data_IF_328042462377
#
_entry.id   IF_328042462377
#
_cell.length_a   1.000
_cell.length_b   1.000
_cell.length_c   1.000
_cell.angle_alpha   90.00
_cell.angle_beta   90.00
_cell.angle_gamma   90.00
#
_symmetry.space_group_name_H-M   'P 1'
#
loop_
_entity.id
_entity.type
_entity.pdbx_description
1 polymer ?
#
# COMPACT_ATOMS: atom_id res chain seq x y z
N UNK A 1 -30.98 -4.50 -1.86
CA UNK A 1 -30.41 -3.53 -0.65
C UNK A 1 -29.28 -2.50 -1.16
N UNK A 2 -28.99 -1.48 -1.60
CA UNK A 2 -27.98 -0.66 -1.78
C UNK A 2 -26.80 -0.57 -1.09
N UNK A 3 -25.54 -0.88 -0.89
CA UNK A 3 -24.51 -0.19 0.33
C UNK A 3 -23.88 0.59 -0.44
N UNK A 4 -23.99 1.63 0.42
CA UNK A 4 -23.17 2.83 -0.05
C UNK A 4 -22.11 2.72 0.80
N UNK A 5 -20.89 2.92 -0.20
CA UNK A 5 -19.88 3.03 0.05
C UNK A 5 -19.03 4.47 1.10
N UNK A 6 -19.28 4.67 2.03
CA UNK A 6 -19.45 5.88 2.67
C UNK A 6 -17.45 5.97 3.36
N UNK A 7 -17.11 7.46 3.04
CA UNK A 7 -15.60 8.01 3.64
C UNK A 7 -15.84 8.61 5.16
N UNK A 8 -14.78 7.97 6.05
CA UNK A 8 -14.79 8.44 7.50
C UNK A 8 -13.37 9.64 6.90
N UNK A 9 -13.79 10.79 7.11
CA UNK A 9 -12.61 12.29 6.83
C UNK A 9 -11.69 11.59 8.54
N UNK A 10 -12.47 11.53 9.76
CA UNK A 10 -12.12 11.57 10.75
C UNK A 10 -10.87 10.64 11.56
N UNK A 11 -11.34 9.35 10.66
CA UNK A 11 -10.23 8.38 10.54
C UNK A 11 -9.35 8.51 9.52
N UNK A 12 -9.22 9.24 8.58
CA UNK A 12 -8.39 9.36 7.92
C UNK A 12 -6.61 10.06 8.71
N UNK A 13 -6.88 10.65 9.60
CA UNK A 13 -6.29 11.32 10.33
C UNK A 13 -4.92 10.54 10.81
N UNK A 14 -5.53 9.58 11.33
CA UNK A 14 -4.77 8.32 11.84
C UNK A 14 -4.24 7.52 11.02
N UNK A 15 -4.61 7.29 9.52
CA UNK A 15 -4.36 6.76 8.35
C UNK A 15 -2.44 7.43 8.38
N UNK A 16 -3.53 8.91 7.82
CA UNK A 16 -1.98 9.49 7.80
C UNK A 16 -0.29 9.40 8.71
N UNK A 17 -1.21 9.39 9.88
CA UNK A 17 -0.40 9.90 10.80
C UNK A 17 0.56 8.08 10.84
N UNK A 18 -0.37 6.88 10.39
CA UNK A 18 1.19 5.81 10.51
C UNK A 18 1.56 5.51 9.03
N UNK A 19 1.34 5.99 7.98
CA UNK A 19 1.76 6.46 6.61
C UNK A 19 3.27 7.02 7.20
N UNK A 20 3.06 8.27 7.90
CA UNK A 20 4.05 9.05 8.21
C UNK A 20 5.14 8.01 8.67
N UNK A 21 4.53 7.75 9.97
CA UNK A 21 5.44 6.49 11.04
C UNK A 21 6.48 5.60 10.13
N UNK A 22 5.89 4.76 9.06
CA UNK A 22 6.07 4.21 8.33
C UNK A 22 7.76 4.60 7.40
N UNK A 23 7.25 5.50 6.99
CA UNK A 23 8.46 6.65 5.81
C UNK A 23 9.41 6.73 7.24
N UNK A 24 9.23 7.17 8.24
CA UNK A 24 10.20 7.49 8.48
C UNK A 24 11.12 6.33 9.41
N UNK A 25 10.32 5.29 9.47
CA UNK A 25 11.12 3.70 9.82
C UNK A 25 12.16 3.58 8.61
N UNK A 26 11.20 3.64 7.50
CA UNK A 26 11.87 3.24 6.20
C UNK A 26 12.89 4.20 5.98
N UNK A 27 13.05 5.41 6.12
CA UNK A 27 14.39 6.51 5.86
C UNK A 27 15.75 6.12 7.18
N UNK A 28 15.14 5.56 7.90
CA UNK A 28 16.23 5.01 9.43
C UNK A 28 16.86 3.65 8.76
N UNK A 29 16.06 2.92 8.46
CA UNK A 29 16.44 1.81 7.86
C UNK A 29 17.59 1.99 6.28
N UNK A 30 17.25 2.75 6.34
CA UNK A 30 17.84 3.11 4.91
C UNK A 30 19.43 4.06 4.82
N UNK A 31 18.86 4.85 6.14
CA UNK A 31 20.41 5.42 6.58
C UNK A 31 21.47 3.96 7.71
N UNK A 32 20.66 3.21 8.16
CA UNK A 32 21.41 2.20 8.70
C UNK A 32 22.10 1.23 7.54
N UNK A 33 21.40 1.13 6.19
CA UNK A 33 21.87 0.48 4.88
C UNK A 33 23.25 1.42 4.73
N UNK A 34 22.95 2.55 4.58
CA UNK A 34 24.31 3.57 4.11
C UNK A 34 25.43 3.46 4.88
N UNK A 35 25.35 3.62 6.12
CA UNK A 35 26.07 3.32 7.19
C UNK A 35 26.70 1.96 7.28
N UNK A 36 26.23 0.36 6.80
CA UNK A 36 26.65 -0.58 7.01
C UNK A 36 27.81 -0.45 5.36
N UNK A 37 27.36 0.11 4.61
CA UNK A 37 27.78 0.17 3.21
C UNK A 37 29.71 0.87 3.72
N UNK A 38 29.63 2.09 3.96
CA UNK A 38 30.90 2.69 4.91
C UNK A 38 32.03 1.70 5.43
N UNK A 39 31.00 0.61 6.21
CA UNK A 39 32.18 -0.59 7.08
C UNK A 39 33.09 -1.37 5.66
N UNK A 40 31.97 -1.80 5.08
CA UNK A 40 32.53 -2.47 3.80
C UNK A 40 33.38 -2.37 2.68
N UNK A 41 33.73 -0.68 2.30
CA UNK A 41 34.62 -0.24 1.73
C UNK A 41 36.22 -0.45 2.60
N UNK A 42 35.82 -0.45 3.59
CA UNK A 42 37.30 -0.72 4.66
C UNK A 42 37.82 -1.87 4.12
N UNK A 43 37.39 -2.64 4.52
CA UNK A 43 37.70 -4.16 4.22
C UNK A 43 37.63 -4.39 2.54
N UNK A 44 37.54 -4.24 1.79
CA UNK A 44 38.22 -4.44 0.25
C UNK A 44 37.23 -5.42 -0.48
N UNK A 45 35.99 -5.45 0.04
CA UNK A 45 35.36 -6.78 -0.71
C UNK A 45 33.42 -6.14 -0.66
N UNK A 46 33.16 -6.94 -1.95
CA UNK A 46 32.02 -6.63 -2.39
C UNK A 46 31.66 -5.45 -2.85
N UNK A 47 31.97 -4.37 -1.77
CA UNK A 47 30.52 -2.88 -2.01
C UNK A 47 31.63 -1.95 -2.71
N UNK A 48 32.77 -2.41 -2.35
CA UNK A 48 34.02 -1.32 -2.92
C UNK A 48 33.35 -0.70 -4.21
N UNK A 49 32.24 -0.98 -5.02
CA UNK A 49 32.08 -0.41 -6.29
C UNK A 49 31.07 0.45 -6.16
N UNK A 50 30.11 0.25 -5.07
CA UNK A 50 29.08 1.44 -4.82
C UNK A 50 29.31 2.51 -3.98
N UNK A 51 29.98 3.50 -5.40
CA UNK A 51 29.85 5.16 -5.00
C UNK A 51 28.87 5.60 -4.03
N UNK A 52 29.18 6.45 -2.65
CA UNK A 52 27.93 6.24 -1.72
C UNK A 52 26.86 7.29 -2.65
N UNK A 53 27.34 8.13 -3.77
CA UNK A 53 26.15 8.58 -4.75
C UNK A 53 25.45 7.60 -5.47
N UNK A 54 25.86 6.53 -5.98
CA UNK A 54 24.77 5.88 -6.25
C UNK A 54 24.13 4.83 -5.16
N UNK A 55 23.96 4.21 -3.98
CA UNK A 55 23.83 4.55 -2.94
C UNK A 55 22.36 5.35 -2.83
N UNK A 56 22.58 6.72 -2.45
CA UNK A 56 21.70 7.41 -2.20
C UNK A 56 20.84 7.99 -3.84
N UNK A 57 21.53 7.39 -4.85
CA UNK A 57 20.56 7.90 -6.04
C UNK A 57 19.84 6.28 -6.41
N UNK A 58 19.87 5.42 -5.34
CA UNK A 58 19.46 4.12 -5.50
C UNK A 58 18.16 4.51 -4.23
N UNK A 59 18.54 4.73 -2.72
CA UNK A 59 17.76 4.68 -1.72
C UNK A 59 16.84 6.28 -1.79
N UNK A 60 17.18 7.36 -2.64
CA UNK A 60 16.27 8.28 -2.69
C UNK A 60 15.02 7.91 -3.56
N UNK A 61 15.30 7.98 -4.95
CA UNK A 61 13.95 7.57 -5.72
C UNK A 61 12.80 6.18 -5.23
N UNK A 62 13.65 5.20 -4.09
CA UNK A 62 12.51 4.04 -3.70
C UNK A 62 11.83 4.94 -2.64
N UNK A 63 12.51 6.26 -1.43
CA UNK A 63 12.12 6.47 -1.12
C UNK A 63 10.87 7.82 -0.93
N UNK A 64 11.24 8.43 -2.20
CA UNK A 64 10.04 8.71 -2.76
C UNK A 64 8.82 8.18 -3.58
N UNK A 65 8.64 6.90 -3.84
CA UNK A 65 7.86 5.86 -4.36
C UNK A 65 7.14 5.43 -3.19
N UNK A 66 7.54 5.39 -1.77
CA UNK A 66 6.50 5.24 -0.69
C UNK A 66 5.92 6.23 -0.13
N UNK A 67 6.93 7.36 -0.33
CA UNK A 67 5.42 9.15 0.08
C UNK A 67 4.42 8.80 -0.51
N UNK A 68 4.19 8.15 -2.26
CA UNK A 68 3.08 8.20 -2.74
C UNK A 68 1.39 7.82 -2.32
N UNK A 69 1.66 6.16 -1.33
CA UNK A 69 0.41 6.56 -0.88
C UNK A 69 0.26 7.31 0.68
N UNK A 70 0.95 8.33 1.51
CA UNK A 70 0.61 9.39 2.01
C UNK A 70 0.16 10.53 1.33
N UNK A 71 1.17 10.87 0.23
CA UNK A 71 0.40 11.88 -0.78
C UNK A 71 -1.03 11.64 -1.21
N UNK A 72 -1.54 10.30 -1.62
CA UNK A 72 -2.76 10.37 -2.03
C UNK A 72 -4.00 10.03 -1.07
N UNK A 73 -3.25 9.98 0.16
CA UNK A 73 -4.15 10.44 1.72
C UNK A 73 -4.06 11.47 1.80
N UNK A 74 -3.42 12.55 2.12
CA UNK A 74 -3.48 14.05 2.04
C UNK A 74 -4.69 14.36 0.88
N UNK A 75 -4.39 13.86 -0.73
CA UNK A 75 -5.03 14.50 -1.44
C UNK A 75 -6.74 14.21 -1.45
N UNK A 76 -6.46 12.98 -0.54
CA UNK A 76 -8.21 12.34 -0.11
C UNK A 76 -8.83 13.28 0.46
N UNK A 77 -7.96 14.16 1.41
CA UNK A 77 -8.64 14.56 2.24
C UNK A 77 -9.44 16.00 1.87
N UNK A 78 -8.36 16.95 1.48
CA UNK A 78 -8.51 17.92 0.37
C UNK A 78 -9.33 17.86 -0.30
N UNK A 79 -9.39 17.18 -1.25
CA UNK A 79 -10.75 16.79 -2.58
C UNK A 79 -11.58 16.05 -1.68
N UNK A 80 -12.24 15.47 -0.91
CA UNK A 80 -13.59 15.60 -0.04
C UNK A 80 -13.76 16.51 0.73
N UNK A 81 -13.27 17.19 1.21
CA UNK A 81 -13.53 18.64 1.67
C UNK A 81 -14.17 19.86 0.81
N UNK A 82 -13.13 19.78 -0.38
CA UNK A 82 -13.81 20.71 -1.78
C UNK A 82 -15.04 19.91 -2.06
N UNK A 83 -15.24 18.92 -2.53
CA UNK A 83 -16.45 18.45 -3.85
C UNK A 83 -16.91 17.17 -2.84
N UNK A 84 -16.70 17.35 -1.80
CA UNK A 84 -17.54 15.76 -1.18
C UNK A 84 -17.64 14.24 -1.69
N UNK A 85 -16.40 14.07 -3.15
CA UNK A 85 -16.51 13.21 -3.86
C UNK A 85 -15.61 12.20 -3.59
N UNK A 86 -15.11 11.61 -2.27
CA UNK A 86 -14.18 10.55 -2.02
C UNK A 86 -13.78 9.37 -2.99
N UNK A 87 -14.93 8.84 -3.78
CA UNK A 87 -15.09 7.45 -4.55
C UNK A 87 -14.28 8.12 -5.22
N UNK A 88 -14.56 9.28 -6.26
CA UNK A 88 -14.04 8.91 -7.36
C UNK A 88 -12.19 9.09 -7.24
N UNK A 89 -12.01 9.96 -5.88
CA UNK A 89 -10.29 9.80 -5.78
C UNK A 89 -9.92 8.14 -5.21
N UNK A 90 -10.85 7.23 -4.95
CA UNK A 90 -10.62 6.56 -4.33
C UNK A 90 -10.06 6.23 -5.67
N UNK A 91 -10.98 6.00 -6.73
CA UNK A 91 -10.54 5.30 -8.13
C UNK A 91 -9.13 5.45 -8.52
N UNK A 92 -9.29 6.83 -8.59
CA UNK A 92 -8.11 7.86 -9.30
C UNK A 92 -6.52 6.87 -8.50
N UNK A 93 -6.34 7.11 -6.80
CA UNK A 93 -5.81 6.48 -6.40
C UNK A 93 -5.26 5.01 -6.59
N UNK A 94 -6.26 4.03 -6.61
CA UNK A 94 -6.42 2.50 -6.69
C UNK A 94 -5.79 2.21 -8.17
N UNK A 95 -5.87 2.92 -9.22
CA UNK A 95 -4.98 3.21 -10.75
C UNK A 95 -3.64 3.65 -10.49
N UNK A 96 -3.37 4.72 -9.58
CA UNK A 96 -2.02 4.68 -9.27
C UNK A 96 -0.85 3.87 -8.49
N UNK A 97 -1.72 3.68 -7.18
CA UNK A 97 -0.90 2.34 -6.45
C UNK A 97 -0.90 0.85 -7.54
N UNK A 98 -1.84 0.98 -8.60
CA UNK A 98 -1.94 -0.20 -9.36
C UNK A 98 -0.73 -0.13 -10.26
N UNK A 99 -0.26 0.92 -10.85
CA UNK A 99 0.35 1.69 -11.55
C UNK A 99 2.18 1.32 -10.93
N UNK A 100 2.21 1.79 -9.56
CA UNK A 100 3.34 1.94 -8.95
C UNK A 100 3.73 0.47 -8.74
N UNK A 101 2.86 -0.57 -8.48
CA UNK A 101 3.10 -1.83 -8.22
C UNK A 101 3.71 -2.32 -9.56
N UNK A 102 2.83 -1.82 -10.58
CA UNK A 102 3.57 -2.61 -11.88
C UNK A 102 4.84 -1.83 -12.11
N UNK A 103 5.20 -1.03 -11.63
CA UNK A 103 6.52 -0.70 -11.73
C UNK A 103 7.65 -1.13 -11.25
N UNK A 104 7.30 -1.42 -9.81
CA UNK A 104 8.22 -1.84 -9.04
C UNK A 104 8.29 -3.57 -8.93
N UNK A 105 7.40 -4.23 -9.68
CA UNK A 105 7.28 -5.76 -10.46
C UNK A 105 7.90 -5.56 -11.51
N UNK A 106 8.25 -5.10 -12.56
CA UNK A 106 9.04 -4.92 -14.18
C UNK A 106 10.33 -4.28 -13.73
N UNK A 107 10.82 -3.69 -12.68
CA UNK A 107 11.80 -3.39 -12.50
C UNK A 107 12.61 -4.61 -11.51
N UNK A 108 12.00 -5.02 -10.60
CA UNK A 108 12.34 -6.28 -9.95
C UNK A 108 13.10 -7.41 -11.37
N UNK A 109 11.77 -7.51 -12.11
CA UNK A 109 11.97 -8.93 -12.95
C UNK A 109 13.02 -8.22 -13.97
N UNK A 110 13.65 -7.01 -14.26
CA UNK A 110 14.76 -6.63 -15.66
C UNK A 110 15.76 -6.74 -14.61
N UNK A 111 15.98 -6.64 -13.01
CA UNK A 111 17.16 -6.95 -12.56
C UNK A 111 17.53 -8.23 -12.30
N UNK A 112 16.79 -8.63 -12.42
CA UNK A 112 17.15 -10.46 -12.77
C UNK A 112 18.22 -11.01 -13.65
N UNK A 113 18.48 -10.66 -14.46
CA UNK A 113 19.59 -10.61 -15.32
C UNK A 113 21.15 -10.85 -14.47
N UNK A 114 21.14 -10.81 -13.66
CA UNK A 114 22.16 -11.06 -12.81
C UNK A 114 22.20 -11.87 -12.15
N UNK A 115 23.47 -13.16 -12.51
CA UNK A 115 23.19 -14.43 -11.35
C UNK A 115 23.47 -14.17 -10.13
N UNK A 116 23.64 -12.76 -9.49
CA UNK A 116 24.29 -12.52 -7.84
C UNK A 116 21.89 -12.19 -7.88
N UNK A 117 21.13 -12.24 -8.62
CA UNK A 117 19.92 -11.40 -8.01
C UNK A 117 18.97 -12.36 -8.73
N UNK A 118 19.14 -13.72 -8.77
CA UNK A 118 18.00 -14.74 -9.63
C UNK A 118 16.89 -15.09 -8.39
N UNK A 119 15.92 -14.97 -8.46
CA UNK A 119 14.76 -14.99 -7.66
C UNK A 119 14.75 -16.56 -7.29
N UNK A 120 14.96 -17.48 -6.13
CA UNK A 120 14.84 -18.80 -5.74
C UNK A 120 13.06 -18.86 -6.24
N UNK A 121 12.57 -20.38 -6.50
CA UNK A 121 11.30 -20.27 -6.66
C UNK A 121 10.25 -20.20 -5.37
N UNK A 122 10.55 -20.32 -3.97
CA UNK A 122 10.67 -19.51 -2.81
C UNK A 122 10.73 -17.92 -3.30
N UNK A 123 11.47 -17.68 -3.72
CA UNK A 123 11.51 -15.60 -3.69
C UNK A 123 10.22 -15.47 -4.52
N UNK A 124 10.04 -15.86 -5.80
CA UNK A 124 8.62 -15.70 -6.46
C UNK A 124 7.50 -15.57 -5.53
N UNK A 125 7.64 -16.49 -5.03
CA UNK A 125 6.37 -16.67 -4.20
C UNK A 125 6.16 -15.44 -3.46
N UNK A 126 7.04 -15.32 -2.46
CA UNK A 126 6.79 -14.67 -1.27
C UNK A 126 7.53 -12.44 -2.01
N UNK A 127 7.29 -12.93 -3.19
CA UNK A 127 8.08 -11.40 -3.59
C UNK A 127 6.93 -10.80 -4.62
N UNK A 128 6.58 -11.63 -5.79
CA UNK A 128 6.07 -11.61 -7.27
C UNK A 128 4.76 -11.92 -6.89
N UNK A 129 3.96 -12.93 -6.37
CA UNK A 129 2.97 -13.10 -6.20
C UNK A 129 2.02 -12.11 -5.19
N UNK A 130 2.99 -11.49 -4.06
CA UNK A 130 2.05 -10.35 -3.50
C UNK A 130 2.16 -9.30 -4.56
N UNK A 131 2.46 -9.03 -5.03
CA UNK A 131 2.47 -7.69 -6.09
C UNK A 131 1.66 -7.55 -7.26
N UNK A 132 1.36 -8.86 -7.69
CA UNK A 132 0.24 -9.76 -8.26
C UNK A 132 -0.92 -9.44 -7.65
N UNK A 133 -0.59 -9.62 -6.59
CA UNK A 133 -2.40 -9.88 -6.03
C UNK A 133 -2.39 -8.26 -5.55
N UNK A 134 -1.55 -7.19 -5.41
CA UNK A 134 -1.69 -6.36 -5.18
C UNK A 134 -2.09 -5.09 -6.41
N UNK A 135 -1.67 -5.67 -7.44
CA UNK A 135 -1.79 -4.83 -8.63
C UNK A 135 -3.79 -5.13 -9.37
N UNK A 136 -4.22 -6.80 -9.35
CA UNK A 136 -5.29 -6.69 -9.70
C UNK A 136 -6.34 -6.31 -8.70
N UNK A 137 -5.71 -6.28 -7.22
CA UNK A 137 -6.79 -5.88 -6.56
C UNK A 137 -7.11 -4.15 -6.92
N UNK A 138 -6.39 -3.68 -6.61
CA UNK A 138 -6.10 -2.32 -7.14
C UNK A 138 -6.72 -1.92 -8.12
N UNK A 139 -6.77 -3.01 -9.23
CA UNK A 139 -7.48 -2.32 -10.44
C UNK A 139 -9.34 -2.65 -10.27
N UNK A 140 -9.16 -3.42 -10.09
CA UNK A 140 -10.55 -4.18 -9.30
C UNK A 140 -11.45 -3.20 -8.52
N UNK A 141 -10.68 -2.14 -8.05
CA UNK A 141 -11.05 -1.34 -6.69
C UNK A 141 -11.26 -0.16 -7.51
N UNK A 142 -10.63 0.08 -8.72
CA UNK A 142 -10.93 0.93 -9.59
C UNK A 142 -11.75 0.97 -10.74
N UNK A 143 -12.08 -0.15 -11.37
CA UNK A 143 -13.42 -0.55 -11.86
C UNK A 143 -14.81 -0.55 -11.39
N UNK A 144 -15.00 -1.42 -10.10
CA UNK A 144 -15.78 -1.59 -10.03
C UNK A 144 -16.13 -1.75 -8.35
N UNK A 145 -17.19 -0.64 -7.99
CA UNK A 145 -17.64 -1.02 -6.96
C UNK A 145 -18.04 -1.96 -5.84
N UNK A 146 -18.77 -3.36 -6.58
CA UNK A 146 -18.57 -4.38 -6.40
C UNK A 146 -17.97 -5.20 -5.65
N UNK A 147 -16.67 -4.89 -6.62
CA UNK A 147 -15.66 -5.72 -6.51
C UNK A 147 -14.87 -5.09 -5.34
N UNK A 148 -15.15 -3.63 -4.51
CA UNK A 148 -14.11 -3.23 -3.62
C UNK A 148 -14.70 -4.00 -2.37
N UNK A 149 -15.09 -4.83 -1.82
CA UNK A 149 -15.22 -5.81 -0.67
C UNK A 149 -13.66 -7.06 -1.23
N UNK A 150 -13.96 -7.70 -2.16
CA UNK A 150 -12.70 -8.88 -2.53
C UNK A 150 -11.54 -8.19 -2.27
N UNK A 151 -11.29 -6.74 -3.24
CA UNK A 151 -10.64 -6.22 -3.91
C UNK A 151 -9.47 -6.26 -2.28
N UNK A 152 -10.27 -5.32 -1.28
CA UNK A 152 -9.58 -5.01 -0.13
C UNK A 152 -9.08 -5.90 0.73
N UNK A 153 -9.60 -7.11 0.55
CA UNK A 153 -9.17 -8.63 1.20
C UNK A 153 -7.74 -8.86 0.71
N UNK A 154 -7.60 -8.98 -0.68
CA UNK A 154 -6.83 -9.01 -1.74
C UNK A 154 -5.78 -8.52 -0.97
N UNK A 155 -5.85 -6.86 -1.05
CA UNK A 155 -4.65 -6.03 -1.43
C UNK A 155 -4.05 -6.03 -0.11
N UNK A 156 -4.83 -6.13 1.07
CA UNK A 156 -4.21 -6.51 2.70
C UNK A 156 -3.56 -7.35 2.89
N UNK A 157 -4.43 -8.99 2.43
CA UNK A 157 -3.40 -9.71 2.31
C UNK A 157 -2.22 -9.98 1.69
N UNK A 158 -2.09 -9.40 0.53
CA UNK A 158 -0.44 -9.00 -0.29
C UNK A 158 -0.01 -7.57 0.44
N UNK A 159 -0.42 -7.15 1.36
CA UNK A 159 0.69 -6.24 1.96
C UNK A 159 0.95 -7.01 3.57
N UNK A 160 0.22 -8.12 3.84
CA UNK A 160 0.57 -9.49 5.07
C UNK A 160 2.00 -10.15 4.55
N UNK A 161 1.45 -10.49 3.80
CA UNK A 161 2.53 -11.28 2.75
C UNK A 161 4.32 -10.49 2.68
N UNK A 162 3.97 -9.51 2.32
CA UNK A 162 5.46 -8.42 1.98
C UNK A 162 5.81 -8.06 3.31
N UNK A 163 5.07 -8.33 4.14
CA UNK A 163 5.32 -8.12 5.89
C UNK A 163 6.02 -9.36 6.05
N UNK A 164 5.38 -10.56 5.91
CA UNK A 164 6.05 -11.98 6.18
C UNK A 164 7.14 -12.08 5.40
N UNK A 165 7.51 -11.59 4.60
CA UNK A 165 8.68 -11.89 3.34
C UNK A 165 9.93 -10.94 3.84
N UNK A 166 9.86 -9.49 4.32
CA UNK A 166 10.65 -8.76 4.77
C UNK A 166 11.25 -9.38 5.76
N UNK A 167 10.46 -10.23 6.89
CA UNK A 167 10.92 -11.16 8.18
C UNK A 167 12.25 -12.21 8.14
N UNK A 168 11.90 -12.86 7.08
CA UNK A 168 12.75 -13.87 6.40
C UNK A 168 14.07 -13.25 6.43
N UNK A 169 14.65 -12.38 5.66
CA UNK A 169 15.92 -11.68 6.08
C UNK A 169 16.48 -11.43 7.45
N UNK A 170 15.41 -10.60 7.97
CA UNK A 170 15.80 -9.82 9.46
C UNK A 170 16.18 -10.76 10.82
N UNK A 171 15.16 -11.90 10.40
CA UNK A 171 15.65 -13.01 11.36
C UNK A 171 17.10 -13.62 10.98
N UNK A 172 17.72 -13.92 9.58
CA UNK A 172 18.66 -14.44 8.99
C UNK A 172 19.92 -13.75 9.49
N UNK A 173 19.55 -12.49 9.56
CA UNK A 173 20.35 -11.60 9.67
C UNK A 173 20.53 -11.87 10.83
N UNK A 174 20.08 -11.65 11.94
CA UNK A 174 19.90 -11.34 13.42
C UNK A 174 20.72 -12.99 14.13
N UNK A 175 20.27 -14.23 13.42
CA UNK A 175 20.97 -15.58 13.92
C UNK A 175 22.38 -15.23 13.55
N UNK A 176 22.75 -14.97 12.34
CA UNK A 176 24.29 -14.74 12.03
C UNK A 176 24.86 -13.62 12.21
N UNK A 177 24.47 -12.69 12.74
CA UNK A 177 25.09 -11.60 13.73
C UNK A 177 26.10 -12.13 15.09
N UNK A 178 25.20 -12.96 15.54
CA UNK A 178 25.72 -13.42 16.78
C UNK A 178 26.90 -14.54 16.89
N UNK A 179 27.19 -15.18 15.31
CA UNK A 179 28.02 -16.12 15.06
C UNK A 179 29.49 -15.44 14.37
N UNK A 180 29.41 -13.82 13.84
CA UNK A 180 30.68 -13.51 13.24
C UNK A 180 31.53 -12.93 14.50
N UNK A 181 32.56 -12.15 14.33
CA UNK A 181 33.47 -11.52 15.37
C UNK A 181 33.89 -9.94 13.90
N UNK A 182 34.33 -8.92 15.12
CA UNK A 182 34.93 -8.04 15.09
C UNK A 182 34.81 -6.86 13.62
N UNK A 183 34.81 -6.36 12.58
CA UNK A 183 34.27 -5.88 11.51
C UNK A 183 32.92 -6.69 11.41
N UNK A 184 33.14 -7.61 10.78
CA UNK A 184 31.80 -8.24 10.20
C UNK A 184 30.77 -8.78 10.55
N UNK A 185 31.31 -8.11 12.42
CA UNK A 185 30.29 -8.27 13.29
C UNK A 185 29.63 -6.91 13.23
N UNK A 186 30.09 -5.79 13.11
CA UNK A 186 29.65 -4.84 13.21
C UNK A 186 28.71 -4.42 11.64
N UNK A 187 29.71 -5.11 10.16
CA UNK A 187 28.72 -4.86 9.32
C UNK A 187 27.22 -5.50 9.21
N UNK A 188 27.38 -6.46 9.90
CA UNK A 188 26.11 -7.46 9.79
C UNK A 188 25.18 -7.23 11.16
N UNK A 189 25.58 -6.36 12.28
CA UNK A 189 24.40 -5.49 12.80
C UNK A 189 23.88 -4.25 12.60
N UNK A 190 24.83 -3.65 11.17
CA UNK A 190 24.12 -2.33 10.66
C UNK A 190 23.05 -2.88 8.99
N UNK A 191 23.36 -4.07 8.35
CA UNK A 191 22.09 -4.84 8.06
C UNK A 191 20.88 -5.62 8.69
N UNK A 192 21.47 -5.84 9.61
CA UNK A 192 20.18 -6.45 10.27
C UNK A 192 19.46 -5.65 11.03
N UNK A 193 19.66 -4.27 11.05
CA UNK A 193 19.22 -2.91 11.51
C UNK A 193 18.37 -2.60 10.59
N UNK A 194 19.10 -2.64 8.89
CA UNK A 194 18.26 -2.15 8.04
C UNK A 194 16.96 -2.97 7.62
N UNK A 195 16.93 -4.33 7.76
CA UNK A 195 16.00 -5.82 7.64
C UNK A 195 15.16 -5.50 8.48
N UNK A 196 15.60 -5.62 10.12
CA UNK A 196 14.19 -5.29 10.91
C UNK A 196 13.70 -3.68 10.63
N UNK A 197 14.34 -2.80 9.84
CA UNK A 197 13.91 -1.83 9.85
C UNK A 197 12.33 -1.99 8.76
N UNK A 198 13.13 -2.57 7.86
CA UNK A 198 12.04 -2.88 6.07
C UNK A 198 11.58 -3.88 7.02
N UNK A 199 10.77 -4.97 7.80
CA UNK A 199 10.29 -5.52 8.40
C UNK A 199 9.21 -4.48 8.98
N UNK A 200 9.51 -3.77 9.95
CA UNK A 200 8.91 -2.79 10.77
C UNK A 200 7.82 -1.85 9.75
N UNK A 201 8.24 -1.26 8.75
CA UNK A 201 7.98 -0.23 7.95
C UNK A 201 6.64 -1.20 7.24
N UNK A 202 6.89 -2.53 6.66
CA UNK A 202 6.22 -3.33 6.10
C UNK A 202 5.28 -3.43 6.74
N UNK A 203 5.20 -3.65 8.10
CA UNK A 203 3.84 -4.01 8.93
C UNK A 203 3.24 -3.07 9.60
N UNK A 204 4.06 -1.71 10.14
CA UNK A 204 3.34 -0.05 10.14
C UNK A 204 2.35 -0.03 8.90
N UNK A 205 2.92 -0.03 7.38
CA UNK A 205 2.52 0.48 5.76
C UNK A 205 1.08 -0.52 5.75
N UNK A 206 1.26 -1.87 6.27
CA UNK A 206 0.18 -3.19 5.68
C UNK A 206 -1.53 -2.65 7.05
N UNK A 207 -0.79 -2.24 8.12
CA UNK A 207 -1.88 -2.01 9.25
C UNK A 207 -2.19 -0.23 8.35
N UNK A 208 -1.93 0.48 8.04
CA UNK A 208 -2.22 1.44 7.96
C UNK A 208 -3.20 1.00 6.12
N UNK A 209 -2.56 0.65 5.61
CA UNK A 209 -3.51 0.29 4.52
C UNK A 209 -5.18 -0.27 4.80
N UNK A 210 -4.62 -1.59 5.74
CA UNK A 210 -5.95 -2.37 6.27
C UNK A 210 -7.13 -0.94 6.71
N UNK A 211 -6.24 -0.07 8.06
CA UNK A 211 -7.51 1.13 8.64
C UNK A 211 -8.11 2.03 7.08
N UNK A 212 -6.98 1.86 6.04
CA UNK A 212 -7.66 2.88 4.95
C UNK A 212 -8.85 2.24 4.53
N UNK A 213 -8.61 0.97 4.55
CA UNK A 213 -9.92 0.15 3.19
C UNK A 213 -11.08 -0.84 4.61
N UNK A 214 -10.92 -0.74 5.25
CA UNK A 214 -11.79 -1.38 6.18
C UNK A 214 -11.91 -0.46 7.12
N UNK A 215 -11.55 0.63 7.80
CA UNK A 215 -12.03 1.59 8.57
C UNK A 215 -12.29 2.90 8.10
N UNK A 216 -11.80 3.31 7.16
CA UNK A 216 -12.17 4.81 6.44
C UNK A 216 -13.12 4.63 5.41
N UNK A 217 -12.66 3.84 4.45
CA UNK A 217 -14.13 3.63 3.52
C UNK A 217 -14.58 1.73 4.02
N UNK A 218 -15.62 1.94 4.63
CA UNK A 218 -16.74 1.32 5.02
C UNK A 218 -18.23 1.74 4.30
N UNK A 219 -18.92 0.51 3.67
CA UNK A 219 -19.95 0.17 3.11
C UNK A 219 -21.04 0.19 4.24
N UNK A 220 -21.94 1.39 4.54
CA UNK A 220 -23.20 1.22 4.94
C UNK A 220 -24.58 0.97 4.34
N UNK A 221 -25.20 0.85 5.01
CA UNK A 221 -27.03 0.45 4.33
C UNK A 221 -27.30 1.80 3.82
N UNK A 222 -27.74 2.18 3.21
CA UNK A 222 -28.02 3.45 2.11
C UNK A 222 -29.52 3.54 3.29
N UNK A 223 -29.38 4.83 4.01
CA UNK A 223 -30.82 5.54 4.77
C UNK A 223 -31.53 5.41 3.67
N UNK A 224 -33.16 4.81 4.02
CA UNK A 224 -34.26 5.39 3.12
C UNK A 224 -34.23 6.61 2.45
N UNK A 225 -33.86 7.71 3.22
CA UNK A 225 -33.62 9.06 2.38
C UNK A 225 -32.55 9.13 1.44
N UNK A 226 -31.31 8.23 1.70
CA UNK A 226 -30.39 8.31 0.33
C UNK A 226 -30.80 7.67 -0.73
N UNK A 227 -31.71 6.75 -0.66
CA UNK A 227 -32.67 5.76 -1.56
C UNK A 227 -33.47 6.73 -2.31
N UNK A 228 -34.22 7.33 -1.27
CA UNK A 228 -35.13 8.51 -2.28
C UNK A 228 -34.27 9.31 -3.19
N UNK A 229 -33.52 9.77 -2.60
CA UNK A 229 -32.44 10.47 -3.33
C UNK A 229 -31.81 10.18 -4.79
N UNK A 230 -31.55 9.19 -4.71
CA UNK A 230 -30.84 8.49 -5.90
C UNK A 230 -32.04 7.87 -6.85
N UNK A 231 -33.23 7.76 -5.72
CA UNK A 231 -34.47 7.70 -7.08
C UNK A 231 -35.24 8.65 -7.84
N UNK A 232 -34.86 9.84 -6.94
CA UNK A 232 -35.57 11.25 -7.36
C UNK A 232 -34.27 11.50 -8.81
N UNK A 233 -33.16 11.33 -8.54
CA UNK A 233 -31.86 11.90 -9.73
C UNK A 233 -31.97 10.58 -10.73
N UNK A 234 -32.16 9.66 -10.38
CA UNK A 234 -32.36 8.52 -11.64
C UNK A 234 -34.57 8.93 -12.46
N UNK A 235 -34.84 9.62 -11.72
CA UNK A 235 -36.11 10.07 -12.37
C UNK A 235 -35.80 11.39 -13.25
N UNK A 236 -34.98 12.33 -12.65
CA UNK A 236 -35.01 13.50 -13.17
C UNK A 236 -34.11 13.53 -14.37
N UNK A 237 -33.19 12.39 -14.39
CA UNK A 237 -32.14 11.83 -15.63
C UNK A 237 -33.07 11.49 -16.52
N UNK A 238 -34.42 11.05 -16.35
CA UNK A 238 -35.29 10.01 -17.55
C UNK A 238 -34.88 8.64 -17.61
N UNK A 239 -34.10 8.24 -16.61
CA UNK A 239 -33.59 6.58 -16.36
C UNK A 239 -34.62 6.17 -16.67
N UNK A 240 -35.68 6.24 -15.50
CA UNK A 240 -36.52 5.70 -14.98
C UNK A 240 -38.12 6.16 -15.62
N UNK A 241 -39.37 5.51 -15.65
CA UNK A 241 -40.60 6.38 -15.90
C UNK A 241 -41.04 6.67 -14.77
N UNK A 242 -42.41 7.68 -14.79
CA UNK A 242 -42.65 8.43 -13.67
C UNK A 242 -43.44 6.72 -12.44
N UNK A 243 -44.06 5.85 -13.90
CA UNK A 243 -45.21 5.06 -13.01
C UNK A 243 -44.25 4.40 -11.72
N UNK A 244 -42.73 3.64 -12.94
CA UNK A 244 -41.75 3.34 -11.94
C UNK A 244 -41.02 3.69 -10.85
N UNK A 245 -40.96 5.02 -10.66
CA UNK A 245 -40.08 5.65 -9.80
C UNK A 245 -41.72 5.78 -8.81
N UNK A 246 -42.86 5.90 -8.91
CA UNK A 246 -43.96 6.02 -7.89
C UNK A 246 -43.80 5.35 -7.11
N UNK A 247 -44.06 3.70 -7.42
CA UNK A 247 -43.70 2.74 -7.04
C UNK A 247 -42.73 2.33 -6.18
N UNK A 248 -41.64 2.41 -6.54
CA UNK A 248 -40.26 2.26 -5.81
C UNK A 248 -40.34 3.22 -4.56
N UNK A 249 -40.82 4.70 -4.86
CA UNK A 249 -41.11 5.31 -3.79
C UNK A 249 -41.72 4.60 -2.59
N UNK A 250 -43.38 5.02 -3.06
CA UNK A 250 -44.08 4.05 -2.31
C UNK A 250 -43.72 2.76 -1.24
N UNK A 251 -42.75 2.08 -1.81
CA UNK A 251 -42.17 0.62 -1.12
C UNK A 251 -41.27 1.20 -0.33
N UNK A 252 -40.70 2.08 -0.59
CA UNK A 252 -39.26 2.79 0.00
C UNK A 252 -40.09 3.68 1.12
N UNK A 253 -40.93 4.22 1.65
CA UNK A 253 -41.92 4.84 2.58
C UNK A 253 -42.50 3.94 3.24
N UNK A 254 -42.81 2.81 2.85
CA UNK A 254 -43.40 1.37 4.00
C UNK A 254 -41.93 0.96 4.84
N UNK A 255 -40.45 1.18 4.67
CA UNK A 255 -39.81 0.39 5.43
C UNK A 255 -39.07 2.19 6.52
N UNK A 256 -40.00 3.05 6.41
CA UNK A 256 -39.37 4.03 7.94
C UNK A 256 -40.83 3.83 8.72
#
# INVERSE_FOLDING_TARGET
>A
MKNKLVFHADKMKLVCILFSISIIVNICAWCAFIIASDYSIIDDSYLSNLNYLNLIFIAFPASIVELIPLVLCVLMLIYNKIKHNAKVLLKVCAYVMAALNLWILVQRLLNQNDDTNKLTTSGYFLFVLPQIISIVGFIAMGISDKCFDISRIGVVFAAILRAVASAIPAVSTLINTNKADGQLCQLNKFIGYYYIGRCIYSIIFAVALAVLLFCVFTREKSSVEDRIADLNQDYTSGKITKDSYDAQREELLKEI
#
